data_IF_934522132903
#
_entry.id   IF_934522132903
#
_cell.length_a   1.000
_cell.length_b   1.000
_cell.length_c   1.000
_cell.angle_alpha   90.00
_cell.angle_beta   90.00
_cell.angle_gamma   90.00
#
_symmetry.space_group_name_H-M   'P 1'
#
loop_
_entity.id
_entity.type
_entity.pdbx_description
1 polymer ?
#
# COMPACT_ATOMS: atom_id res chain seq x y z
N UNK A 1 -47.09 0.26 -10.60
CA UNK A 1 -45.60 0.01 -10.75
C UNK A 1 -44.78 1.61 -10.96
N UNK A 2 -44.44 1.67 -9.38
CA UNK A 2 -43.02 3.02 -9.24
C UNK A 2 -42.22 1.89 -9.42
N UNK A 3 -41.26 2.16 -10.02
CA UNK A 3 -39.71 2.13 -10.31
C UNK A 3 -39.07 2.91 -8.69
N UNK A 4 -38.64 1.54 -7.74
CA UNK A 4 -37.69 2.02 -7.02
C UNK A 4 -35.94 2.35 -7.66
N UNK A 5 -36.18 3.46 -7.89
CA UNK A 5 -34.49 3.80 -8.23
C UNK A 5 -33.69 3.56 -6.98
N UNK A 6 -32.76 2.69 -7.10
CA UNK A 6 -31.94 2.66 -6.14
C UNK A 6 -31.23 3.41 -6.23
N UNK A 7 -31.20 4.28 -4.98
CA UNK A 7 -30.80 5.61 -5.14
C UNK A 7 -28.77 5.48 -4.50
N UNK A 8 -28.29 5.45 -5.40
CA UNK A 8 -27.01 5.56 -5.27
C UNK A 8 -26.63 6.32 -4.16
N UNK A 9 -25.69 6.23 -2.91
CA UNK A 9 -25.57 6.95 -1.65
C UNK A 9 -24.06 7.54 -2.80
N UNK A 10 -23.96 8.64 -3.29
CA UNK A 10 -22.55 9.23 -2.63
C UNK A 10 -22.23 9.87 -1.74
N UNK A 11 -20.87 9.19 -1.63
CA UNK A 11 -20.27 9.71 0.22
C UNK A 11 -20.56 11.13 0.26
N UNK A 12 -20.53 11.89 -0.35
CA UNK A 12 -20.87 13.53 -0.35
C UNK A 12 -21.97 13.91 -0.50
N UNK A 13 -22.95 13.07 -0.57
CA UNK A 13 -24.52 13.27 -1.63
C UNK A 13 -25.42 14.03 0.05
N UNK A 14 -25.14 14.05 0.81
CA UNK A 14 -25.92 14.60 1.55
C UNK A 14 -26.46 15.49 1.90
N UNK A 15 -25.82 16.63 1.26
CA UNK A 15 -25.87 18.67 1.51
C UNK A 15 -26.28 19.03 -0.01
N UNK A 16 -25.96 18.18 -1.22
CA UNK A 16 -26.38 18.45 -2.81
C UNK A 16 -27.30 18.06 -3.19
N UNK A 17 -28.21 18.64 -4.04
CA UNK A 17 -28.87 17.96 -4.91
C UNK A 17 -28.66 17.07 -6.33
N UNK A 18 -27.36 17.17 -6.49
CA UNK A 18 -27.00 16.69 -7.58
C UNK A 18 -25.28 16.20 -7.29
N UNK A 19 -25.06 15.29 -8.61
CA UNK A 19 -23.65 14.81 -8.26
C UNK A 19 -22.61 15.87 -9.00
N UNK A 20 -21.50 15.47 -8.59
CA UNK A 20 -20.34 16.25 -9.03
C UNK A 20 -20.33 16.03 -10.63
N UNK A 21 -19.75 17.45 -10.84
CA UNK A 21 -19.58 17.94 -12.62
C UNK A 21 -18.99 16.82 -13.25
N UNK A 22 -18.93 16.59 -14.34
CA UNK A 22 -18.08 15.31 -15.27
C UNK A 22 -16.60 16.07 -15.34
N UNK A 23 -15.88 17.26 -15.32
CA UNK A 23 -15.00 17.21 -14.84
C UNK A 23 -14.32 17.13 -13.66
N UNK A 24 -14.94 17.56 -12.75
CA UNK A 24 -14.96 17.20 -11.35
C UNK A 24 -14.49 15.94 -11.13
N UNK A 25 -15.73 15.17 -11.82
CA UNK A 25 -15.41 13.34 -11.58
C UNK A 25 -14.02 13.01 -12.13
N UNK A 26 -14.23 13.24 -13.60
CA UNK A 26 -12.80 13.21 -14.35
C UNK A 26 -11.19 13.36 -13.13
N UNK A 27 -11.47 14.32 -12.13
CA UNK A 27 -9.91 14.96 -11.32
C UNK A 27 -10.48 13.74 -9.98
N UNK A 28 -11.47 13.34 -9.99
CA UNK A 28 -11.83 13.33 -8.52
C UNK A 28 -11.75 11.37 -8.46
N UNK A 29 -11.86 10.82 -9.64
CA UNK A 29 -11.80 9.23 -10.20
C UNK A 29 -10.72 8.40 -10.02
N UNK A 30 -9.87 7.74 -8.80
CA UNK A 30 -9.09 7.37 -8.95
C UNK A 30 -9.01 5.77 -9.03
N UNK A 31 -9.81 4.65 -9.78
CA UNK A 31 -9.85 3.64 -9.47
C UNK A 31 -8.88 3.25 -10.50
N UNK A 32 -8.85 3.51 -11.65
CA UNK A 32 -7.27 3.21 -12.69
C UNK A 32 -6.07 3.26 -12.08
N UNK A 33 -5.69 3.75 -10.49
CA UNK A 33 -4.20 3.42 -10.15
C UNK A 33 -4.34 2.65 -8.95
N UNK A 34 -5.54 3.09 -8.26
CA UNK A 34 -5.51 3.20 -6.63
C UNK A 34 -6.19 1.35 -6.49
N UNK A 35 -6.89 1.03 -7.63
CA UNK A 35 -7.40 -0.47 -7.65
C UNK A 35 -6.07 -1.62 -6.87
N UNK A 36 -5.09 -1.02 -7.22
CA UNK A 36 -3.87 -2.08 -6.65
C UNK A 36 -3.99 -2.38 -5.21
N UNK A 37 -4.63 -1.30 -4.63
CA UNK A 37 -4.32 -1.49 -3.55
C UNK A 37 -5.60 -2.37 -2.28
N UNK A 38 -6.59 -3.49 -3.64
CA UNK A 38 -7.36 -3.70 -2.92
C UNK A 38 -7.22 -5.06 -2.08
N UNK A 39 -6.15 -5.09 -2.32
CA UNK A 39 -6.04 -6.67 -1.37
C UNK A 39 -5.07 -6.09 -0.34
N UNK A 40 -4.86 -5.27 -0.11
CA UNK A 40 -4.13 -4.82 1.17
C UNK A 40 -5.04 -3.93 1.79
N UNK A 41 -6.61 -3.31 1.41
CA UNK A 41 -7.34 -2.86 1.87
C UNK A 41 -8.27 -4.24 2.61
N UNK A 42 -7.78 -5.07 1.67
CA UNK A 42 -9.17 -6.40 2.47
C UNK A 42 -8.56 -6.68 3.77
N UNK A 43 -7.06 -6.45 3.75
CA UNK A 43 -6.24 -7.46 5.00
C UNK A 43 -6.73 -6.11 6.05
N UNK A 44 -6.96 -4.87 5.78
CA UNK A 44 -6.88 -3.70 6.65
C UNK A 44 -8.38 -3.96 7.40
N UNK A 45 -9.62 -4.49 6.84
CA UNK A 45 -10.71 -4.46 6.43
C UNK A 45 -11.12 -5.88 7.75
N UNK A 46 -10.43 -6.86 7.18
CA UNK A 46 -10.18 -8.01 8.72
C UNK A 46 -9.75 -7.91 9.45
N UNK A 47 -8.52 -7.16 9.60
CA UNK A 47 -8.13 -6.59 10.99
C UNK A 47 -8.90 -5.49 11.76
N UNK A 48 -9.32 -4.80 11.20
CA UNK A 48 -10.81 -3.82 11.82
C UNK A 48 -11.88 -4.89 11.99
N UNK A 49 -12.19 -5.90 11.22
CA UNK A 49 -13.60 -6.53 11.56
C UNK A 49 -13.35 -7.32 13.22
N UNK A 50 -12.23 -7.54 13.13
CA UNK A 50 -12.04 -8.06 14.38
C UNK A 50 -11.88 -7.25 15.71
N UNK A 51 -11.20 -5.89 15.22
CA UNK A 51 -11.40 -5.07 16.58
C UNK A 51 -12.93 -4.50 16.57
N UNK A 52 -13.37 -4.65 15.52
CA UNK A 52 -15.14 -4.65 15.91
C UNK A 52 -15.78 -5.30 16.07
N UNK A 53 -15.50 -6.36 16.06
CA UNK A 53 -15.69 -8.10 17.33
C UNK A 53 -15.36 -7.67 18.81
N UNK A 54 -14.09 -7.52 19.11
CA UNK A 54 -13.43 -7.38 19.99
C UNK A 54 -14.41 -6.05 21.31
N UNK A 55 -14.58 -4.88 20.41
CA UNK A 55 -15.47 -3.94 21.36
C UNK A 55 -16.95 -4.18 21.48
N UNK A 56 -17.77 -5.48 20.33
CA UNK A 56 -18.80 -5.95 20.85
C UNK A 56 -19.78 -5.04 19.69
N UNK A 57 -19.39 -4.45 18.53
CA UNK A 57 -20.32 -4.30 17.64
C UNK A 57 -20.70 -4.89 16.46
N UNK A 58 -19.45 -5.89 16.80
CA UNK A 58 -20.56 -6.98 15.93
C UNK A 58 -19.95 -8.59 16.96
N UNK A 59 -21.25 -9.22 16.51
CA UNK A 59 -21.58 -10.67 17.33
C UNK A 59 -20.01 -11.77 16.81
N UNK A 60 -20.31 -12.52 17.15
CA UNK A 60 -19.14 -13.70 16.71
C UNK A 60 -19.62 -14.44 15.64
N UNK A 61 -20.86 -14.49 15.29
CA UNK A 61 -21.97 -15.03 13.96
C UNK A 61 -21.49 -13.90 13.09
N UNK A 62 -21.79 -12.51 13.26
CA UNK A 62 -21.37 -11.35 12.28
C UNK A 62 -19.60 -11.16 11.98
N UNK A 63 -19.21 -11.44 12.97
CA UNK A 63 -17.43 -11.32 12.63
C UNK A 63 -16.71 -12.31 11.64
N UNK A 64 -18.16 -13.71 11.43
CA UNK A 64 -16.97 -14.60 10.35
C UNK A 64 -17.68 -14.43 9.54
N UNK A 65 -19.16 -13.77 9.53
CA UNK A 65 -19.62 -13.60 8.12
C UNK A 65 -18.66 -12.86 7.33
N UNK A 66 -18.74 -11.45 8.18
CA UNK A 66 -17.50 -10.80 7.51
C UNK A 66 -16.62 -11.14 7.11
N UNK A 67 -15.74 -11.87 7.79
CA UNK A 67 -14.72 -12.63 7.24
C UNK A 67 -14.64 -13.31 5.87
N UNK A 68 -15.62 -13.93 6.00
CA UNK A 68 -16.23 -15.14 4.89
C UNK A 68 -16.41 -14.26 3.84
N UNK A 69 -17.22 -12.85 3.57
CA UNK A 69 -17.45 -12.22 2.62
C UNK A 69 -16.11 -11.35 2.02
N UNK A 70 -15.09 -10.95 2.95
CA UNK A 70 -13.87 -10.25 2.60
C UNK A 70 -12.97 -11.44 1.74
N UNK A 71 -12.85 -12.66 2.41
CA UNK A 71 -12.31 -13.50 1.54
C UNK A 71 -12.56 -13.61 0.33
N UNK A 72 -14.33 -13.99 -0.15
CA UNK A 72 -14.49 -14.02 -1.17
C UNK A 72 -14.28 -13.00 -2.27
N UNK A 73 -14.29 -11.51 -1.65
CA UNK A 73 -14.58 -10.65 -2.06
C UNK A 73 -12.87 -10.33 -2.91
N UNK A 74 -11.65 -10.74 -2.00
CA UNK A 74 -10.44 -10.91 -2.43
C UNK A 74 -10.21 -12.14 -3.12
N UNK A 75 -11.02 -13.17 -3.45
CA UNK A 75 -10.92 -14.12 -4.14
C UNK A 75 -10.99 -13.75 -5.53
N UNK A 76 -12.06 -13.24 -5.86
CA UNK A 76 -12.80 -12.18 -6.98
C UNK A 76 -11.94 -11.54 -7.20
N UNK A 77 -11.48 -10.54 -6.49
CA UNK A 77 -10.56 -9.45 -7.04
C UNK A 77 -9.47 -9.95 -7.36
N UNK A 78 -8.87 -11.27 -7.06
CA UNK A 78 -7.57 -12.18 -7.86
C UNK A 78 -7.54 -12.81 -9.00
N UNK A 79 -9.15 -13.13 -9.02
CA UNK A 79 -9.81 -14.23 -10.48
C UNK A 79 -9.74 -13.01 -11.36
N UNK A 80 -10.53 -12.01 -10.78
CA UNK A 80 -10.57 -10.46 -12.16
C UNK A 80 -11.97 -10.59 -12.50
N UNK A 81 -12.76 -11.57 -11.09
CA UNK A 81 -14.31 -11.40 -11.57
C UNK A 81 -15.30 -10.63 -10.57
N UNK A 82 -14.47 -10.01 -9.67
CA UNK A 82 -14.88 -8.46 -9.38
C UNK A 82 -13.41 -7.17 -10.14
N UNK A 83 -14.45 -5.89 -10.46
CA UNK A 83 -13.33 -5.24 -11.18
C UNK A 83 -14.35 -3.58 -10.61
N UNK A 84 -13.77 -2.58 -10.49
CA UNK A 84 -14.35 -1.35 -10.37
C UNK A 84 -15.54 -1.41 -11.70
N UNK A 85 -16.45 -0.42 -10.65
CA UNK A 85 -17.42 -0.11 -12.05
C UNK A 85 -16.87 1.64 -11.82
N UNK A 86 -17.63 1.63 -13.38
CA UNK A 86 -17.83 3.69 -13.53
C UNK A 86 -18.00 4.18 -12.31
N UNK A 87 -18.85 4.11 -11.32
CA UNK A 87 -19.35 4.47 -10.66
C UNK A 87 -19.07 4.58 -9.16
N UNK A 88 -17.60 3.71 -9.33
CA UNK A 88 -16.74 4.09 -8.52
C UNK A 88 -15.33 4.84 -8.49
N UNK A 89 -15.86 5.92 -7.43
CA UNK A 89 -14.80 6.95 -7.03
C UNK A 89 -13.65 6.39 -7.14
N UNK A 90 -13.44 5.71 -5.89
CA UNK A 90 -11.88 5.22 -5.45
C UNK A 90 -12.00 3.66 -4.81
N UNK A 91 -10.90 2.94 -4.77
CA UNK A 91 -10.79 1.43 -4.57
C UNK A 91 -11.57 1.41 -3.29
N UNK A 92 -11.39 2.17 -1.92
CA UNK A 92 -12.51 1.64 -1.02
C UNK A 92 -13.74 1.81 -1.39
N UNK A 93 -14.67 2.76 -2.38
CA UNK A 93 -15.80 2.99 -2.66
C UNK A 93 -16.08 0.96 -3.59
N UNK A 94 -15.38 0.93 -4.31
CA UNK A 94 -15.26 -0.31 -5.08
C UNK A 94 -15.59 -1.31 -4.13
N UNK A 95 -14.54 -1.68 -3.07
CA UNK A 95 -14.72 -2.82 -2.26
C UNK A 95 -15.96 -3.04 -1.25
N UNK A 96 -16.42 -1.57 -1.25
CA UNK A 96 -17.56 -1.38 -0.07
C UNK A 96 -18.19 -2.16 -0.97
N UNK A 97 -18.82 -1.26 -1.89
CA UNK A 97 -20.01 -1.99 -2.75
C UNK A 97 -19.73 -3.95 -3.21
N UNK A 98 -18.32 -4.03 -3.45
CA UNK A 98 -18.40 -5.27 -4.00
C UNK A 98 -18.88 -6.37 -2.19
N UNK A 99 -18.32 -5.56 -1.15
CA UNK A 99 -18.68 -5.91 0.33
C UNK A 99 -20.22 -5.94 0.40
N UNK A 100 -20.56 -4.84 0.38
CA UNK A 100 -22.20 -5.15 0.47
C UNK A 100 -23.26 -6.01 -0.27
N UNK A 101 -22.71 -6.69 -1.26
CA UNK A 101 -23.18 -7.33 -2.43
C UNK A 101 -23.45 -8.71 -1.89
N UNK A 102 -22.18 -9.04 -0.77
CA UNK A 102 -21.78 -10.03 -0.60
C UNK A 102 -22.34 -10.27 0.77
N UNK A 103 -22.21 -9.36 1.70
CA UNK A 103 -22.63 -9.88 3.19
C UNK A 103 -24.14 -8.95 3.76
N UNK A 104 -24.55 -8.15 2.48
CA UNK A 104 -25.60 -7.52 2.58
C UNK A 104 -25.62 -5.93 3.01
N UNK A 105 -26.50 -5.01 2.94
CA UNK A 105 -26.43 -3.71 3.46
C UNK A 105 -26.26 -3.59 4.97
N UNK A 106 -26.99 -4.16 5.42
CA UNK A 106 -26.66 -4.08 7.23
C UNK A 106 -25.25 -4.63 7.67
N UNK A 107 -25.07 -5.94 7.46
CA UNK A 107 -23.56 -6.15 8.18
C UNK A 107 -22.39 -5.61 7.16
N UNK A 108 -22.65 -5.23 6.05
CA UNK A 108 -21.12 -4.64 4.97
C UNK A 108 -21.48 -3.04 5.73
N UNK A 109 -22.64 -2.79 5.92
CA UNK A 109 -22.19 -1.21 6.81
C UNK A 109 -21.44 -0.95 7.81
N UNK A 110 -21.64 -1.94 8.79
CA UNK A 110 -21.17 -1.95 9.82
C UNK A 110 -19.39 -1.79 9.88
N UNK A 111 -18.68 -2.17 8.54
CA UNK A 111 -17.50 -2.17 9.00
C UNK A 111 -16.73 -0.58 8.56
N UNK A 112 -17.75 0.26 8.73
CA UNK A 112 -18.01 1.60 8.36
C UNK A 112 -17.71 2.40 10.00
N UNK A 113 -17.55 1.66 10.78
CA UNK A 113 -18.03 1.70 12.45
C UNK A 113 -16.25 2.09 12.75
N UNK A 114 -16.22 3.56 13.14
CA UNK A 114 -14.50 3.65 13.92
C UNK A 114 -13.27 4.13 13.10
N UNK A 115 -13.54 4.16 11.56
CA UNK A 115 -12.56 3.70 10.33
C UNK A 115 -13.15 5.23 9.85
N UNK A 116 -11.65 6.31 9.80
CA UNK A 116 -12.06 6.95 8.39
C UNK A 116 -11.66 6.69 6.96
N UNK A 117 -11.46 7.35 6.14
CA UNK A 117 -10.86 7.06 4.63
C UNK A 117 -9.23 7.53 4.75
N UNK A 118 -9.25 8.53 5.78
CA UNK A 118 -7.77 9.37 6.31
C UNK A 118 -6.60 8.51 6.69
N UNK A 119 -6.94 7.71 8.00
CA UNK A 119 -6.19 6.80 8.59
C UNK A 119 -6.21 5.55 7.52
N UNK A 120 -7.13 5.31 7.26
CA UNK A 120 -7.41 3.91 6.02
C UNK A 120 -6.01 4.00 4.64
N UNK A 121 -6.42 5.08 3.87
CA UNK A 121 -5.46 5.51 2.92
C UNK A 121 -4.16 5.46 3.54
N UNK A 122 -3.68 6.48 4.38
CA UNK A 122 -2.47 6.43 5.31
C UNK A 122 -1.80 5.45 5.40
N UNK A 123 -2.77 4.16 5.79
CA UNK A 123 -2.00 2.97 6.38
C UNK A 123 -1.62 2.45 4.98
N UNK A 124 -2.79 1.70 4.11
CA UNK A 124 -2.90 1.30 3.36
C UNK A 124 -1.64 1.15 2.21
N UNK A 125 -1.36 2.43 1.98
CA UNK A 125 0.01 2.95 1.36
C UNK A 125 1.08 2.58 1.97
N UNK A 126 1.39 2.57 3.68
CA UNK A 126 2.52 1.95 3.88
C UNK A 126 3.02 0.69 4.02
N UNK A 127 1.41 -0.45 4.06
CA UNK A 127 1.34 -1.63 3.73
C UNK A 127 1.94 -1.74 2.42
N UNK A 128 1.16 -0.95 1.49
CA UNK A 128 1.65 -1.56 -0.11
C UNK A 128 3.04 -1.60 -0.51
N UNK A 129 3.73 -0.13 0.10
CA UNK A 129 5.31 0.27 -0.26
C UNK A 129 6.21 -0.40 0.15
N UNK A 130 5.79 -0.81 1.41
CA UNK A 130 6.44 -2.01 2.53
C UNK A 130 6.62 -3.04 2.05
N UNK A 131 5.46 -4.10 1.09
CA UNK A 131 5.62 -4.96 0.31
C UNK A 131 6.46 -4.51 -1.05
N UNK A 132 6.10 -3.27 -1.77
CA UNK A 132 7.29 -3.49 -3.07
C UNK A 132 8.84 -3.02 -2.83
N UNK A 133 8.47 -2.40 -1.17
CA UNK A 133 10.15 -2.16 -1.33
C UNK A 133 10.80 -3.45 -0.90
N UNK A 134 10.10 -4.54 -0.84
CA UNK A 134 10.79 -5.97 -0.41
C UNK A 134 10.93 -6.39 -1.89
N UNK A 135 10.34 -6.58 -2.20
CA UNK A 135 10.33 -6.76 -4.13
C UNK A 135 11.46 -6.13 -4.52
N UNK A 136 11.22 -4.83 -4.47
CA UNK A 136 12.18 -3.91 -5.14
C UNK A 136 13.88 -4.43 -4.55
N UNK A 137 14.04 -4.62 -3.13
CA UNK A 137 15.50 -5.05 -2.47
C UNK A 137 15.72 -6.48 -2.77
N UNK A 138 14.72 -7.44 -3.56
CA UNK A 138 15.12 -9.03 -3.96
C UNK A 138 15.47 -8.56 -5.56
N UNK A 139 15.47 -7.76 -6.31
CA UNK A 139 15.35 -7.17 -7.28
C UNK A 139 16.75 -6.59 -7.81
N UNK A 140 16.90 -5.82 -6.65
CA UNK A 140 18.43 -5.62 -6.77
C UNK A 140 19.12 -6.32 -6.05
N UNK A 141 19.12 -7.13 -5.54
CA UNK A 141 20.17 -8.10 -5.00
C UNK A 141 20.22 -9.00 -6.07
N UNK A 142 19.15 -9.76 -6.97
CA UNK A 142 19.76 -10.30 -8.03
C UNK A 142 20.29 -9.65 -9.17
N UNK A 143 20.45 -8.24 -9.18
CA UNK A 143 21.12 -7.88 -10.18
C UNK A 143 22.80 -7.67 -9.64
N UNK A 144 22.60 -7.39 -8.10
CA UNK A 144 24.11 -7.41 -7.93
C UNK A 144 24.83 -9.10 -7.47
N UNK A 145 24.04 -10.11 -7.09
CA UNK A 145 23.95 -11.38 -7.72
C UNK A 145 24.90 -11.84 -8.79
N UNK A 146 24.01 -11.32 -10.20
CA UNK A 146 24.67 -11.52 -11.31
C UNK A 146 25.79 -10.81 -11.98
N UNK A 147 26.35 -9.64 -10.92
CA UNK A 147 27.30 -8.75 -11.26
C UNK A 147 28.65 -9.49 -10.62
N UNK A 148 28.45 -9.84 -9.46
CA UNK A 148 29.48 -11.13 -8.45
C UNK A 148 29.77 -12.25 -9.16
N UNK A 149 28.78 -13.19 -9.85
CA UNK A 149 28.90 -13.89 -10.46
C UNK A 149 29.51 -13.98 -12.00
N UNK A 150 29.36 -12.64 -13.00
CA UNK A 150 30.34 -12.27 -13.80
C UNK A 150 31.66 -12.02 -13.63
N UNK A 151 32.03 -11.30 -11.94
CA UNK A 151 33.43 -11.10 -11.80
C UNK A 151 34.18 -12.38 -11.40
N UNK A 152 33.43 -13.43 -11.17
CA UNK A 152 34.04 -14.59 -10.70
C UNK A 152 34.59 -15.49 -12.24
N UNK A 153 33.70 -15.02 -12.90
CA UNK A 153 33.71 -15.70 -13.93
C UNK A 153 34.97 -14.91 -15.40
N UNK A 154 35.28 -13.59 -14.62
CA UNK A 154 36.21 -12.85 -15.47
C UNK A 154 37.62 -13.15 -14.80
N UNK A 155 37.68 -13.69 -13.86
CA UNK A 155 39.25 -14.35 -12.83
C UNK A 155 39.99 -12.85 -13.02
N UNK A 156 41.26 -13.32 -13.53
CA UNK A 156 42.08 -11.82 -13.93
C UNK A 156 42.30 -11.51 -14.82
N UNK A 157 41.35 -11.64 -15.76
CA UNK A 157 41.40 -10.40 -16.88
C UNK A 157 41.00 -9.47 -16.54
N UNK A 158 41.73 -8.46 -17.61
CA UNK A 158 42.30 -7.13 -17.26
C UNK A 158 41.72 -6.14 -18.12
N UNK A 159 41.40 -5.53 -17.97
CA UNK A 159 40.76 -4.20 -19.10
C UNK A 159 41.44 -2.71 -18.82
N UNK A 160 41.44 -1.59 -19.75
CA UNK A 160 41.77 -0.28 -19.19
C UNK A 160 40.45 0.19 -18.59
N UNK A 161 41.22 0.90 -17.18
CA UNK A 161 40.40 1.80 -16.48
C UNK A 161 40.78 3.07 -17.43
N UNK A 162 39.21 3.78 -17.13
CA UNK A 162 39.26 5.37 -17.72
C UNK A 162 38.81 5.93 -16.93
N UNK A 163 39.32 7.46 -17.20
CA UNK A 163 38.96 8.58 -16.78
C UNK A 163 38.79 9.80 -18.09
N UNK A 164 38.01 10.39 -17.77
CA UNK A 164 37.90 11.64 -19.36
C UNK A 164 37.69 11.24 -20.39
N UNK A 165 37.16 10.26 -20.46
CA UNK A 165 36.69 8.97 -21.77
C UNK A 165 37.98 8.72 -22.40
N UNK A 166 39.39 8.96 -21.57
CA UNK A 166 40.70 8.23 -21.97
C UNK A 166 40.98 6.66 -20.91
N UNK A 167 42.25 6.06 -22.15
CA UNK A 167 42.81 5.46 -21.16
C UNK A 167 43.48 5.44 -19.80
N UNK A 168 43.28 4.70 -18.62
CA UNK A 168 44.20 5.42 -17.32
C UNK A 168 44.99 4.19 -17.24
N UNK A 169 44.96 3.19 -15.99
CA UNK A 169 45.41 2.51 -15.36
C UNK A 169 44.83 0.68 -15.83
N UNK A 170 45.46 -0.21 -16.10
CA UNK A 170 44.78 -1.68 -16.16
C UNK A 170 44.19 -1.60 -15.16
N UNK A 171 42.79 -2.18 -14.86
CA UNK A 171 42.24 -3.07 -14.05
C UNK A 171 41.72 -4.19 -14.31
N UNK A 172 41.16 -5.25 -12.88
CA UNK A 172 40.73 -6.17 -13.09
C UNK A 172 39.27 -5.84 -13.48
N UNK A 173 38.57 -7.08 -14.96
CA UNK A 173 37.27 -6.44 -15.42
C UNK A 173 36.39 -6.68 -14.26
N UNK A 174 36.64 -7.81 -13.31
CA UNK A 174 36.28 -8.07 -11.95
C UNK A 174 35.92 -7.09 -10.85
N UNK A 175 37.01 -6.40 -10.99
CA UNK A 175 37.00 -5.23 -10.44
C UNK A 175 35.93 -3.82 -10.41
N UNK A 176 35.88 -3.79 -11.60
CA UNK A 176 34.88 -2.84 -12.08
C UNK A 176 33.65 -3.35 -12.27
N UNK A 177 33.58 -4.64 -12.23
CA UNK A 177 31.93 -5.01 -12.17
C UNK A 177 31.38 -5.03 -10.31
N UNK A 178 32.25 -5.16 -9.81
CA UNK A 178 32.15 -5.27 -8.15
C UNK A 178 31.99 -3.56 -8.01
N UNK A 179 32.11 -2.52 -8.39
CA UNK A 179 31.99 -1.04 -8.26
C UNK A 179 30.81 -1.13 -8.41
N UNK A 180 30.27 -1.63 -9.27
CA UNK A 180 28.18 -1.34 -9.06
C UNK A 180 27.52 -2.35 -8.23
N UNK A 181 28.63 -3.19 -7.63
CA UNK A 181 27.59 -4.06 -6.91
C UNK A 181 27.68 -3.06 -5.54
N UNK A 182 28.30 -2.59 -4.77
CA UNK A 182 28.63 -1.36 -3.72
C UNK A 182 27.31 -0.65 -3.91
N UNK A 183 26.90 0.62 -4.41
CA UNK A 183 25.69 1.25 -4.73
C UNK A 183 24.53 0.23 -4.16
N UNK A 184 24.36 -0.62 -5.30
CA UNK A 184 23.12 -1.74 -4.78
C UNK A 184 23.20 -2.16 -3.51
N UNK A 185 24.04 -2.30 -2.68
CA UNK A 185 24.07 -2.59 -1.39
C UNK A 185 23.46 -1.52 -0.74
N UNK A 186 24.20 -0.35 -0.75
CA UNK A 186 23.51 0.39 -0.25
C UNK A 186 22.80 0.87 -0.23
N UNK A 187 21.46 0.78 -1.86
CA UNK A 187 20.33 0.73 -1.82
C UNK A 187 19.41 0.30 -0.95
N UNK A 188 19.31 -1.40 -0.96
CA UNK A 188 19.23 -2.56 -0.21
C UNK A 188 19.33 -1.83 1.59
N UNK A 189 20.40 -1.20 1.69
CA UNK A 189 20.64 -0.43 3.34
C UNK A 189 19.30 0.61 3.05
N UNK A 190 19.31 1.42 2.35
CA UNK A 190 18.35 2.41 2.51
C UNK A 190 16.91 2.11 2.84
N UNK A 191 16.96 1.11 1.61
CA UNK A 191 15.18 0.09 1.92
C UNK A 191 15.20 -0.46 3.69
N UNK A 192 16.01 -0.88 3.69
CA UNK A 192 15.61 -1.46 5.07
C UNK A 192 15.58 -0.37 6.54
N UNK A 193 16.41 0.68 5.91
CA UNK A 193 15.95 1.78 6.94
C UNK A 193 15.01 2.36 7.22
N UNK A 194 14.60 2.84 5.91
CA UNK A 194 13.46 3.48 5.38
C UNK A 194 12.22 2.70 5.89
N UNK A 195 12.01 1.22 5.92
CA UNK A 195 11.08 0.35 6.09
C UNK A 195 10.71 0.54 7.94
N UNK A 196 12.28 0.44 8.55
CA UNK A 196 11.58 0.78 10.21
C UNK A 196 10.80 1.83 10.41
N UNK A 197 11.03 3.38 9.43
CA UNK A 197 10.15 4.18 9.96
C UNK A 197 8.61 4.14 9.34
N UNK A 198 8.98 3.18 7.89
CA UNK A 198 7.37 2.85 7.58
C UNK A 198 6.77 1.87 8.66
N UNK A 199 7.39 1.39 9.18
CA UNK A 199 6.84 0.32 10.00
C UNK A 199 5.62 0.62 11.01
N UNK A 200 5.71 2.25 11.22
CA UNK A 200 4.44 2.37 12.31
C UNK A 200 2.74 2.80 11.60
N UNK A 201 1.81 2.09 12.20
CA UNK A 201 0.73 1.89 11.38
C UNK A 201 0.04 3.87 12.09
N UNK A 202 -0.94 4.49 11.13
CA UNK A 202 -1.50 5.11 11.24
C UNK A 202 -2.94 4.95 11.81
N UNK A 203 -3.08 3.74 11.76
CA UNK A 203 -4.99 3.34 11.44
C UNK A 203 -5.04 3.80 13.21
N UNK A 204 -6.30 4.05 13.18
CA UNK A 204 -7.20 4.35 14.05
C UNK A 204 -6.67 5.58 14.31
N UNK A 205 -6.43 7.01 13.96
CA UNK A 205 -6.06 7.94 14.16
C UNK A 205 -7.30 8.44 13.37
N UNK A 206 -8.32 8.04 13.16
CA UNK A 206 -9.87 8.28 12.55
C UNK A 206 -9.55 9.41 11.53
N UNK A 207 -10.42 10.36 11.56
CA UNK A 207 -10.09 11.09 10.40
C UNK A 207 -8.78 12.34 10.74
N UNK A 208 -8.49 12.34 11.96
CA UNK A 208 -7.38 13.38 12.74
C UNK A 208 -7.13 12.63 14.38
N UNK A 209 -8.08 12.85 14.81
CA UNK A 209 -8.58 12.72 16.54
C UNK A 209 -8.92 11.18 17.54
N UNK A 210 -8.58 10.16 16.33
CA UNK A 210 -8.84 9.05 16.79
C UNK A 210 -10.71 8.66 16.65
N UNK A 211 -10.93 7.57 17.27
CA UNK A 211 -12.03 7.66 17.62
C UNK A 211 -12.59 7.02 19.44
N UNK A 212 -13.75 7.31 19.63
CA UNK A 212 -14.59 6.71 20.80
C UNK A 212 -14.89 5.67 21.39
N UNK A 213 -14.84 5.14 20.41
CA UNK A 213 -15.25 3.17 20.08
C UNK A 213 -14.51 2.51 20.93
N UNK A 214 -13.71 2.81 21.66
CA UNK A 214 -12.70 1.91 22.37
C UNK A 214 -11.78 1.16 21.62
N UNK A 215 -11.52 1.25 20.26
CA UNK A 215 -10.53 0.23 19.57
C UNK A 215 -8.85 0.26 20.13
N UNK A 216 -8.65 -0.71 20.09
CA UNK A 216 -6.87 -0.11 19.92
C UNK A 216 -6.41 -0.31 18.89
N UNK A 217 -5.27 0.99 18.38
CA UNK A 217 -4.41 0.85 17.41
C UNK A 217 -3.74 -0.12 17.25
N UNK A 218 -3.21 -0.77 18.32
CA UNK A 218 -1.79 -1.60 18.14
C UNK A 218 -2.28 -3.06 17.95
N UNK A 219 -3.23 -3.39 17.96
CA UNK A 219 -3.59 -4.70 17.77
C UNK A 219 -4.05 -5.20 16.45
N UNK A 220 -4.53 -3.77 15.37
CA UNK A 220 -4.73 -3.62 14.06
C UNK A 220 -3.40 -3.40 13.34
N UNK A 221 -2.45 -2.42 13.69
CA UNK A 221 -0.84 -2.45 14.08
C UNK A 221 -0.23 -3.86 13.17
N UNK A 222 -0.82 -4.81 14.89
CA UNK A 222 0.33 -5.56 14.74
C UNK A 222 -0.45 -6.80 13.37
N UNK A 223 -1.52 -6.65 13.12
CA UNK A 223 -2.80 -7.88 12.58
C UNK A 223 -1.91 -7.20 11.01
N UNK A 224 -1.73 -6.04 10.69
CA UNK A 224 -0.91 -5.52 9.67
C UNK A 224 0.75 -5.58 9.77
N UNK A 225 1.52 -6.44 10.57
CA UNK A 225 2.45 -6.41 10.66
C UNK A 225 3.32 -5.03 10.65
N UNK A 226 2.87 -4.03 11.02
CA UNK A 226 3.66 -3.19 11.75
C UNK A 226 4.52 -3.19 13.32
N UNK A 227 5.08 -2.37 13.27
CA UNK A 227 5.93 -2.66 14.45
C UNK A 227 5.20 -1.94 16.13
N UNK A 228 4.34 -0.83 15.47
CA UNK A 228 3.57 -0.33 16.64
C UNK A 228 2.71 0.54 15.79
N UNK A 229 1.74 1.38 16.77
CA UNK A 229 0.91 2.70 16.07
C UNK A 229 2.23 3.92 16.17
N UNK A 230 1.37 5.01 15.57
CA UNK A 230 1.75 6.64 15.28
C UNK A 230 0.78 6.97 17.11
N UNK A 231 2.05 7.89 17.56
CA UNK A 231 2.08 8.88 18.89
C UNK A 231 1.15 9.84 18.51
N UNK A 232 1.23 10.34 17.57
CA UNK A 232 -0.02 11.26 17.15
C UNK A 232 -0.83 11.15 15.63
N UNK A 233 -2.17 10.97 16.90
CA UNK A 233 -3.49 10.93 15.17
C UNK A 233 -2.97 11.90 14.17
N UNK A 234 -2.83 13.22 14.33
CA UNK A 234 -2.94 14.18 13.41
C UNK A 234 -1.45 13.96 12.53
N UNK A 235 -0.51 14.09 12.75
CA UNK A 235 1.01 13.51 12.21
C UNK A 235 0.64 12.17 11.19
N UNK A 236 -0.50 11.11 11.91
CA UNK A 236 -0.65 9.69 11.79
C UNK A 236 -1.09 10.00 10.23
N UNK A 237 -2.13 10.97 10.02
CA UNK A 237 -3.06 11.02 8.89
C UNK A 237 -2.18 12.11 7.85
N UNK A 238 -1.78 12.88 8.40
CA UNK A 238 -1.04 13.90 7.49
C UNK A 238 0.18 13.79 6.69
N UNK A 239 1.12 12.97 7.49
CA UNK A 239 2.32 12.70 7.22
C UNK A 239 2.41 12.11 5.69
N UNK A 240 3.52 12.65 4.86
CA UNK A 240 3.59 12.18 3.22
C UNK A 240 4.83 12.20 3.30
N UNK A 241 5.86 12.23 3.72
CA UNK A 241 7.52 12.23 4.09
C UNK A 241 7.97 10.73 3.70
N UNK A 242 7.28 9.74 4.54
CA UNK A 242 7.25 8.12 4.19
C UNK A 242 7.28 8.09 3.09
N UNK A 243 6.60 8.42 1.77
CA UNK A 243 6.03 8.45 0.78
C UNK A 243 7.12 9.40 -0.31
N UNK A 244 7.57 10.14 0.15
CA UNK A 244 8.94 11.25 -0.40
C UNK A 244 10.05 10.49 -0.67
N UNK A 245 10.21 9.59 0.64
CA UNK A 245 11.64 9.03 1.09
C UNK A 245 12.09 8.04 -0.01
N UNK A 246 10.65 6.91 -0.03
CA UNK A 246 10.51 6.04 -0.89
C UNK A 246 10.75 6.39 -2.23
N UNK A 247 9.76 7.24 -2.45
CA UNK A 247 10.44 7.62 -3.87
C UNK A 247 12.09 8.29 -4.45
N UNK A 248 12.48 8.88 -3.13
CA UNK A 248 13.77 9.07 -3.29
C UNK A 248 14.94 8.45 -3.15
N UNK A 249 14.93 6.85 -2.64
CA UNK A 249 15.43 5.84 -2.44
C UNK A 249 14.91 4.99 -3.96
N UNK A 250 13.88 5.20 -4.62
CA UNK A 250 13.20 4.68 -6.31
C UNK A 250 14.64 5.24 -7.38
N UNK A 251 14.45 6.31 -7.04
CA UNK A 251 15.60 7.78 -7.56
C UNK A 251 16.85 6.80 -7.42
N UNK A 252 17.43 6.93 -6.53
CA UNK A 252 18.57 6.55 -5.85
C UNK A 252 18.84 5.52 -6.74
N UNK A 253 18.49 4.52 -6.87
CA UNK A 253 18.47 2.99 -7.20
C UNK A 253 18.59 2.97 -8.61
N UNK A 254 17.96 4.36 -9.41
CA UNK A 254 17.62 4.47 -11.05
C UNK A 254 19.01 5.34 -11.52
N UNK A 255 19.43 5.53 -10.34
CA UNK A 255 20.53 6.42 -10.79
C UNK A 255 21.53 5.34 -10.60
N UNK A 256 22.24 4.23 -9.76
CA UNK A 256 22.82 3.64 -9.51
C UNK A 256 22.74 2.27 -10.61
N UNK A 257 21.86 2.26 -10.94
CA UNK A 257 21.79 1.55 -12.34
C UNK A 257 21.92 1.91 -14.05
N UNK A 258 21.40 3.23 -13.82
CA UNK A 258 22.27 4.20 -14.79
C UNK A 258 23.69 3.86 -15.12
N UNK A 259 24.50 4.17 -14.24
CA UNK A 259 26.01 3.85 -14.43
C UNK A 259 26.69 2.78 -14.98
#
# INVERSE_FOLDING_TARGET
TMSQSETHVSLWGGRFAGGPSQALAALSVSTHFDFRLAHVDIAGSHAHADELHRVGLLSDQECADMHDALSRLDADVSSGAFVPSPDDEDVHTALERGLIERAGATLGGKLRAGRSRNDQIATLIRVYLREEARHLAGRVLDIAQALVGQAERAGDAVMPGRTHMQHAQPVLVAHHLLAHVWPLLRDVARLRDWDKRAAISPYGSGALAGNTLGMDPRRIAAALGFSDSVENSIDGTAARDVVAEFSFICAQIGIDISR
#
